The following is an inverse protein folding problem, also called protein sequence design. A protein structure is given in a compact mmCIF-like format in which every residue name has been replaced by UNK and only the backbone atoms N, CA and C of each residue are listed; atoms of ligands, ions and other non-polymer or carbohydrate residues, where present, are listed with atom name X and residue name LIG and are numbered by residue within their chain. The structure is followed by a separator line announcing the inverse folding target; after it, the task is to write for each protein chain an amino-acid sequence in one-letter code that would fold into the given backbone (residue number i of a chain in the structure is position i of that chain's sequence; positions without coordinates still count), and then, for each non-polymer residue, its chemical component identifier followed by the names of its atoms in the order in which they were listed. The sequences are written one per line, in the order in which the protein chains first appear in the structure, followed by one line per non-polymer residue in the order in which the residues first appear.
data_IF_711896764394
#
_entry.id   IF_711896764394
#
_cell.length_a   1.000
_cell.length_b   1.000
_cell.length_c   1.000
_cell.angle_alpha   90.00
_cell.angle_beta   90.00
_cell.angle_gamma   90.00
#
_symmetry.space_group_name_H-M   'P 1'
#
loop_
_entity.id
_entity.type
_entity.pdbx_description
1 polymer ?
#
# COMPACT_ATOMS: atom_id res chain seq x y z
N UNK A 1 21.23 21.18 -32.45
CA UNK A 1 19.70 21.28 -31.12
C UNK A 1 18.75 19.93 -31.28
N UNK A 2 19.13 19.28 -32.33
CA UNK A 2 17.70 18.29 -32.83
C UNK A 2 18.59 16.48 -31.48
N UNK A 3 20.02 17.09 -31.77
CA UNK A 3 20.80 15.29 -31.38
C UNK A 3 20.56 15.95 -29.55
N UNK A 4 20.98 17.04 -29.20
CA UNK A 4 20.52 17.17 -27.69
C UNK A 4 19.24 16.79 -26.81
N UNK A 5 18.22 17.08 -27.98
CA UNK A 5 16.86 16.65 -27.44
C UNK A 5 16.45 15.25 -27.71
N UNK A 6 17.35 14.58 -29.10
CA UNK A 6 17.10 13.18 -29.17
C UNK A 6 18.03 12.62 -27.65
N UNK A 7 19.07 12.75 -27.29
CA UNK A 7 20.04 12.52 -25.89
C UNK A 7 18.75 12.71 -24.63
N UNK A 8 18.35 14.01 -24.70
CA UNK A 8 17.31 14.50 -23.36
C UNK A 8 16.57 13.29 -23.35
N UNK A 9 16.01 12.75 -24.30
CA UNK A 9 14.34 11.66 -24.37
C UNK A 9 14.74 10.09 -24.30
N UNK A 10 16.41 9.76 -24.34
CA UNK A 10 16.96 8.31 -24.26
C UNK A 10 17.30 8.02 -22.95
N UNK A 11 16.31 7.27 -22.52
CA UNK A 11 16.60 6.54 -21.47
C UNK A 11 18.20 5.91 -21.11
N UNK A 12 19.05 6.88 -19.98
CA UNK A 12 20.62 6.85 -20.14
C UNK A 12 20.13 5.39 -18.93
N UNK A 13 20.06 4.12 -19.33
CA UNK A 13 19.60 3.03 -18.36
C UNK A 13 21.12 3.00 -17.33
N UNK A 14 22.63 3.55 -17.51
CA UNK A 14 23.61 3.49 -16.78
C UNK A 14 23.26 4.33 -15.77
N UNK A 15 22.87 5.79 -15.74
CA UNK A 15 22.31 6.82 -14.97
C UNK A 15 21.29 6.49 -14.18
N UNK A 16 19.99 6.25 -14.86
CA UNK A 16 19.03 5.74 -14.07
C UNK A 16 19.77 4.55 -13.31
N UNK A 17 20.08 3.62 -13.44
CA UNK A 17 20.53 2.42 -12.41
C UNK A 17 21.04 2.85 -11.16
N UNK A 18 22.21 3.99 -11.26
CA UNK A 18 22.92 4.44 -10.42
C UNK A 18 21.96 5.76 -9.46
N UNK A 19 20.51 5.81 -9.89
CA UNK A 19 20.01 6.68 -9.44
C UNK A 19 19.67 6.30 -8.05
N UNK A 20 19.25 7.08 -6.55
CA UNK A 20 18.73 6.90 -5.37
C UNK A 20 17.31 6.25 -5.94
N UNK A 21 16.36 6.44 -6.51
CA UNK A 21 15.42 6.50 -7.21
C UNK A 21 15.02 5.94 -8.11
N UNK A 22 15.97 5.31 -8.37
CA UNK A 22 15.85 4.05 -9.43
C UNK A 22 14.36 3.01 -9.72
N UNK A 23 13.76 2.94 -10.90
CA UNK A 23 12.45 2.24 -10.68
C UNK A 23 12.86 0.71 -11.69
N UNK A 24 14.05 0.79 -12.04
CA UNK A 24 14.02 -0.46 -12.97
C UNK A 24 14.80 -1.42 -12.38
N UNK A 25 15.22 -1.51 -11.00
CA UNK A 25 15.70 -2.26 -10.20
C UNK A 25 15.04 -2.81 -9.26
N UNK A 26 15.63 -4.16 -8.45
CA UNK A 26 14.37 -4.40 -7.36
C UNK A 26 15.53 -3.29 -5.39
N UNK A 27 15.24 -2.88 -4.83
CA UNK A 27 15.38 -2.49 -3.95
C UNK A 27 16.41 -3.10 -3.16
N UNK A 28 17.93 -2.85 -3.36
CA UNK A 28 18.87 -3.17 -2.01
C UNK A 28 17.88 -2.87 -0.87
N UNK A 29 19.21 -3.67 0.11
CA UNK A 29 18.79 -3.83 1.59
C UNK A 29 18.80 -2.37 2.09
N UNK A 30 19.76 -1.71 1.76
CA UNK A 30 19.60 -0.68 2.39
C UNK A 30 18.80 0.62 2.08
N UNK A 31 18.40 -0.03 0.69
CA UNK A 31 16.67 1.25 0.23
C UNK A 31 15.71 1.23 0.91
N UNK A 32 15.94 -0.59 1.22
CA UNK A 32 14.44 -0.83 1.92
C UNK A 32 14.32 0.04 2.79
N UNK A 33 12.88 0.63 3.54
CA UNK A 33 12.05 1.33 4.99
C UNK A 33 11.48 0.16 5.86
N UNK A 34 11.40 0.02 6.72
CA UNK A 34 10.53 -0.30 7.74
C UNK A 34 9.63 -0.62 7.44
N UNK A 35 8.91 -1.35 7.72
CA UNK A 35 6.91 -2.14 7.06
C UNK A 35 6.05 -0.73 7.80
N UNK A 36 6.44 -0.47 8.96
CA UNK A 36 5.55 0.80 9.77
C UNK A 36 4.88 1.35 9.16
N UNK A 37 5.52 2.36 8.27
CA UNK A 37 4.85 3.83 7.34
C UNK A 37 4.01 2.86 7.16
N UNK A 38 4.32 1.76 5.85
CA UNK A 38 3.02 0.68 5.03
C UNK A 38 1.87 0.28 5.58
N UNK A 39 2.16 -0.40 7.02
CA UNK A 39 1.45 -1.10 7.80
C UNK A 39 0.27 0.11 8.64
N UNK A 40 1.11 1.06 8.67
CA UNK A 40 0.11 2.41 9.52
C UNK A 40 -1.22 2.59 8.10
N UNK A 41 -0.07 3.18 7.11
CA UNK A 41 -1.02 3.46 5.66
C UNK A 41 -2.13 2.59 5.08
N UNK A 42 -1.76 0.68 5.50
CA UNK A 42 -2.70 -0.16 5.07
C UNK A 42 -3.68 -0.36 6.33
N UNK A 43 -3.58 -0.19 7.72
CA UNK A 43 -4.39 0.20 8.96
C UNK A 43 -5.41 1.62 8.41
N UNK A 44 -5.10 2.81 8.34
CA UNK A 44 -5.49 3.74 7.85
C UNK A 44 -6.63 3.87 6.56
N UNK A 45 -6.18 2.79 5.80
CA UNK A 45 -7.14 2.39 4.32
C UNK A 45 -8.08 1.27 4.81
N UNK A 46 -7.97 0.34 5.57
CA UNK A 46 -8.74 -0.84 6.26
C UNK A 46 -10.02 -0.64 6.85
N UNK A 47 -10.33 1.04 6.89
CA UNK A 47 -11.84 1.00 7.30
C UNK A 47 -12.61 0.90 5.83
N UNK A 48 -11.93 0.58 4.79
CA UNK A 48 -12.77 -0.08 3.27
C UNK A 48 -13.23 -1.20 3.67
N UNK A 49 -12.45 -2.23 3.48
CA UNK A 49 -12.60 -3.66 4.03
C UNK A 49 -13.79 -4.04 5.54
N UNK A 50 -12.95 -3.62 6.34
CA UNK A 50 -13.71 -3.68 7.58
C UNK A 50 -14.80 -2.94 7.67
N UNK A 51 -15.27 -1.69 7.69
CA UNK A 51 -16.08 -1.01 7.10
C UNK A 51 -17.24 -1.57 6.40
N UNK A 52 -17.15 -2.28 5.03
CA UNK A 52 -18.10 -3.23 4.66
C UNK A 52 -18.29 -4.11 5.37
N UNK A 53 -17.73 -4.86 6.26
CA UNK A 53 -18.10 -5.82 7.16
C UNK A 53 -19.04 -5.20 8.05
N UNK A 54 -18.48 -4.36 9.05
CA UNK A 54 -19.28 -4.00 10.00
C UNK A 54 -20.68 -2.88 9.90
N UNK A 55 -20.21 -2.66 8.92
CA UNK A 55 -21.47 -1.79 8.41
C UNK A 55 -22.74 -2.41 7.22
N UNK A 56 -22.65 -4.03 6.66
CA UNK A 56 -23.34 -4.71 6.46
C UNK A 56 -24.38 -4.88 8.04
N UNK A 57 -23.42 -6.01 8.96
CA UNK A 57 -23.84 -6.06 10.08
C UNK A 57 -24.71 -5.12 11.11
N UNK A 58 -24.08 -4.15 10.65
CA UNK A 58 -25.08 -2.64 11.51
C UNK A 58 -26.37 -3.02 10.92
N UNK A 59 -26.40 -2.73 9.43
CA UNK A 59 -27.55 -2.67 8.88
C UNK A 59 -28.42 -3.83 8.85
N UNK A 60 -27.87 -4.76 9.33
CA UNK A 60 -28.66 -5.96 9.46
C UNK A 60 -29.20 -6.43 10.60
N UNK A 61 -28.79 -5.00 12.04
CA UNK A 61 -29.29 -5.11 13.44
C UNK A 61 -28.71 -6.04 14.38
N UNK A 62 -27.80 -6.52 13.73
CA UNK A 62 -26.41 -7.57 14.76
C UNK A 62 -26.26 -6.83 15.79
N UNK A 63 -26.15 -7.67 17.24
CA UNK A 63 -25.59 -7.49 18.41
C UNK A 63 -24.55 -6.31 18.08
N UNK A 64 -24.05 -5.22 19.16
CA UNK A 64 -22.66 -4.89 19.22
C UNK A 64 -21.78 -5.76 19.87
N UNK A 65 -22.24 -6.42 20.64
CA UNK A 65 -21.31 -7.28 21.30
C UNK A 65 -21.56 -8.50 20.85
N UNK A 66 -21.00 -9.77 20.98
CA UNK A 66 -19.60 -9.78 20.45
C UNK A 66 -19.74 -9.73 18.80
N UNK A 67 -20.66 -9.82 17.95
CA UNK A 67 -21.00 -10.16 16.65
C UNK A 67 -19.94 -9.15 15.98
N UNK A 68 -20.29 -7.91 16.42
CA UNK A 68 -19.83 -6.62 15.67
C UNK A 68 -18.44 -6.57 15.54
N UNK A 69 -17.85 -6.93 17.21
CA UNK A 69 -16.40 -6.80 16.98
C UNK A 69 -15.72 -7.85 16.48
N UNK A 70 -15.91 -9.22 16.80
CA UNK A 70 -15.67 -10.26 15.67
C UNK A 70 -15.17 -9.79 14.62
N UNK A 71 -16.54 -9.50 14.15
CA UNK A 71 -16.29 -9.25 12.23
C UNK A 71 -15.32 -7.51 12.01
N UNK A 72 -15.72 -6.85 12.84
CA UNK A 72 -14.19 -5.95 12.79
C UNK A 72 -12.96 -6.47 13.01
N UNK A 73 -12.68 -7.71 13.51
CA UNK A 73 -11.01 -7.97 13.44
C UNK A 73 -10.95 -9.33 12.59
N UNK A 74 -12.11 -9.83 12.17
CA UNK A 74 -12.33 -10.11 10.69
C UNK A 74 -11.98 -9.64 9.42
N UNK A 75 -12.78 -7.93 9.50
CA UNK A 75 -11.84 -7.18 8.06
C UNK A 75 -10.86 -7.16 8.63
N UNK A 76 -10.32 -6.84 9.41
CA UNK A 76 -8.93 -5.94 9.51
C UNK A 76 -7.79 -7.02 9.63
N UNK A 77 -8.47 -8.69 9.66
CA UNK A 77 -7.29 -9.59 9.68
C UNK A 77 -6.94 -10.11 7.55
N UNK A 78 -8.51 -9.91 7.15
CA UNK A 78 -8.55 -10.18 5.34
C UNK A 78 -8.29 -8.60 5.06
N UNK A 79 -7.49 -7.70 6.02
CA UNK A 79 -6.58 -6.56 5.60
C UNK A 79 -5.06 -6.92 5.29
N UNK A 80 -4.68 -7.45 6.30
CA UNK A 80 -3.34 -7.77 6.60
C UNK A 80 -3.01 -8.97 5.84
N UNK A 81 -3.97 -10.04 5.67
CA UNK A 81 -3.20 -11.42 5.03
C UNK A 81 -3.47 -11.14 3.75
#
# INVERSE_FOLDING_TARGET
MLEKLKDWWTLDQEAEQNSADNPLTALTDNQRRNAGPLLALAFGWGFLVTGLFTGSQLGNGIPFWPDIIITTFIGNLANFI
#
